data_IF_205805555847
#
_entry.id   IF_205805555847
#
_cell.length_a   1.000
_cell.length_b   1.000
_cell.length_c   1.000
_cell.angle_alpha   90.00
_cell.angle_beta   90.00
_cell.angle_gamma   90.00
#
_symmetry.space_group_name_H-M   'P 1'
#
loop_
_entity.id
_entity.type
_entity.pdbx_description
1 polymer ?
#
# COMPACT_ATOMS: atom_id res chain seq x y z
N UNK A 1 34.58 12.61 0.28
CA UNK A 1 33.04 12.53 1.01
C UNK A 1 31.91 11.90 -0.31
N UNK A 2 32.38 11.12 -1.71
CA UNK A 2 31.70 10.28 -2.58
C UNK A 2 30.77 9.36 -1.88
N UNK A 3 31.60 8.83 -0.53
CA UNK A 3 31.82 7.34 -0.36
C UNK A 3 29.65 7.32 0.99
N UNK A 4 29.56 8.96 1.34
CA UNK A 4 28.31 9.03 1.97
C UNK A 4 27.01 8.67 1.12
N UNK A 5 27.08 9.58 -0.31
CA UNK A 5 26.26 9.31 -0.92
C UNK A 5 25.47 8.19 -1.26
N UNK A 6 26.01 7.12 -1.05
CA UNK A 6 25.82 5.68 -1.47
C UNK A 6 25.06 5.10 -0.62
N UNK A 7 25.33 5.78 0.38
CA UNK A 7 24.82 5.14 2.30
C UNK A 7 23.38 5.70 2.46
N UNK A 8 23.58 7.11 2.22
CA UNK A 8 22.39 7.87 2.65
C UNK A 8 21.25 7.75 1.15
N UNK A 9 21.38 7.38 0.05
CA UNK A 9 20.13 6.98 -0.79
C UNK A 9 19.74 5.66 -0.65
N UNK A 10 20.32 4.80 0.01
CA UNK A 10 19.79 3.51 0.35
C UNK A 10 19.05 3.43 1.67
N UNK A 11 18.94 4.59 2.79
CA UNK A 11 18.73 4.86 3.71
C UNK A 11 17.47 5.95 3.38
N UNK A 12 17.19 6.47 2.41
CA UNK A 12 16.00 7.27 2.15
C UNK A 12 14.99 6.41 1.30
N UNK A 13 15.72 6.08 0.28
CA UNK A 13 15.39 4.36 -0.01
C UNK A 13 14.49 3.88 0.62
N UNK A 14 14.94 3.03 1.69
CA UNK A 14 14.45 2.25 2.63
C UNK A 14 13.49 3.10 3.69
N UNK A 15 13.49 4.12 3.87
CA UNK A 15 12.86 5.04 4.70
C UNK A 15 11.01 5.37 3.87
N UNK A 16 11.43 5.73 2.78
CA UNK A 16 10.30 6.18 1.97
C UNK A 16 9.59 4.64 1.61
N UNK A 17 9.81 3.64 1.34
CA UNK A 17 9.30 2.43 1.59
C UNK A 17 8.38 2.54 2.62
N UNK A 18 8.85 2.07 3.38
CA UNK A 18 8.50 1.74 4.54
C UNK A 18 7.45 3.04 4.84
N UNK A 19 7.63 4.32 4.93
CA UNK A 19 6.68 5.35 5.09
C UNK A 19 5.55 5.51 4.07
N UNK A 20 5.87 4.44 3.06
CA UNK A 20 4.51 4.59 1.94
C UNK A 20 3.91 3.14 2.57
N UNK A 21 4.48 2.24 2.88
CA UNK A 21 3.43 1.05 3.23
C UNK A 21 2.89 0.93 4.83
N UNK A 22 3.56 1.89 5.75
CA UNK A 22 2.66 2.28 6.73
C UNK A 22 1.55 3.48 6.49
N UNK A 23 1.18 4.01 5.29
CA UNK A 23 0.42 4.39 4.70
C UNK A 23 -0.43 4.18 3.72
N UNK A 24 0.00 3.32 3.00
CA UNK A 24 -0.87 3.15 1.88
C UNK A 24 -1.60 1.64 2.56
N UNK A 25 -0.89 0.85 3.14
CA UNK A 25 -1.23 -0.95 3.36
C UNK A 25 -1.64 -0.84 4.98
N UNK A 26 -2.40 -1.91 4.84
CA UNK A 26 -3.07 -2.28 6.37
C UNK A 26 -2.36 -3.77 6.50
N UNK A 27 -2.34 -4.42 7.65
CA UNK A 27 -1.50 -5.68 7.70
C UNK A 27 -2.92 -6.79 8.42
N UNK A 28 -3.30 -7.41 7.45
CA UNK A 28 -4.01 -8.40 8.12
C UNK A 28 -3.36 -9.31 8.77
N UNK A 29 -3.39 -9.93 10.08
CA UNK A 29 -3.02 -10.91 10.88
C UNK A 29 -3.74 -10.88 11.93
N UNK A 30 -3.69 -12.62 12.37
CA UNK A 30 -4.61 -13.76 12.97
C UNK A 30 -3.71 -13.40 14.75
N UNK A 31 -2.84 -12.72 14.56
CA UNK A 31 -1.82 -12.36 15.50
C UNK A 31 -2.85 -10.87 15.86
N UNK A 32 -3.09 -10.76 17.27
CA UNK A 32 -3.39 -9.33 17.70
C UNK A 32 -2.83 -8.35 18.00
N UNK A 33 -1.84 -8.69 18.84
CA UNK A 33 -0.16 -8.09 19.17
C UNK A 33 1.29 -8.00 18.66
N UNK A 34 1.09 -8.78 16.94
CA UNK A 34 2.22 -8.26 16.37
C UNK A 34 2.71 -7.09 16.30
N UNK A 35 2.01 -5.71 16.52
CA UNK A 35 2.36 -4.50 16.10
C UNK A 35 2.15 -3.41 17.77
N UNK A 36 1.26 -4.15 18.42
CA UNK A 36 1.25 -3.11 20.14
C UNK A 36 2.59 -3.63 20.58
N UNK A 37 3.40 -2.28 21.01
CA UNK A 37 4.15 -2.15 22.12
C UNK A 37 3.10 -3.23 23.42
N UNK A 38 4.22 -3.73 24.11
CA UNK A 38 3.53 -4.15 25.29
C UNK A 38 3.63 -2.96 26.36
N UNK A 39 4.27 -2.06 26.21
CA UNK A 39 4.14 -1.19 27.03
C UNK A 39 2.91 -0.27 27.17
N UNK A 40 1.80 -1.12 26.37
CA UNK A 40 0.82 0.28 26.22
C UNK A 40 -0.42 -0.06 26.31
N UNK A 41 -0.50 -1.38 26.93
CA UNK A 41 -1.66 -1.98 27.70
C UNK A 41 -2.82 -1.22 28.75
N UNK A 42 -1.35 -0.13 29.38
CA UNK A 42 -2.23 0.38 31.11
C UNK A 42 -2.88 1.15 30.76
N UNK A 43 -2.90 2.46 29.78
CA UNK A 43 -3.13 3.64 29.42
C UNK A 43 -3.36 4.26 28.46
N UNK A 44 -4.92 4.19 28.35
CA UNK A 44 -5.78 4.88 27.72
C UNK A 44 -5.81 4.60 26.13
N UNK A 45 -7.05 4.67 25.32
CA UNK A 45 -6.99 5.14 24.14
C UNK A 45 -6.34 5.87 23.19
N UNK A 46 -5.05 5.86 23.07
CA UNK A 46 -3.94 6.98 22.15
C UNK A 46 -4.57 6.67 21.08
N UNK A 47 -4.57 7.94 20.51
CA UNK A 47 -4.97 8.41 18.83
C UNK A 47 -4.64 7.66 17.75
N UNK A 48 -4.61 6.78 17.53
CA UNK A 48 -4.32 5.11 16.72
C UNK A 48 -5.16 4.93 16.30
N UNK A 49 -6.56 5.32 16.92
CA UNK A 49 -8.27 4.56 17.07
C UNK A 49 -8.56 5.90 15.89
N UNK A 50 -7.91 6.73 15.82
CA UNK A 50 -8.91 7.79 14.61
C UNK A 50 -8.34 7.47 13.53
N UNK A 51 -6.78 6.65 13.09
CA UNK A 51 -6.61 6.19 11.68
C UNK A 51 -7.92 5.56 11.42
N UNK A 52 -7.97 4.37 12.22
CA UNK A 52 -8.58 3.15 11.63
C UNK A 52 -10.19 3.91 11.51
N UNK A 53 -10.87 4.59 12.53
CA UNK A 53 -12.30 5.45 12.69
C UNK A 53 -12.34 5.94 11.45
N UNK A 54 -11.22 6.65 10.41
CA UNK A 54 -11.20 6.89 9.25
C UNK A 54 -11.75 6.25 8.33
N UNK A 55 -11.23 5.12 8.12
CA UNK A 55 -11.44 4.20 7.17
C UNK A 55 -12.03 3.01 7.87
N UNK A 56 -13.19 2.86 9.16
CA UNK A 56 -14.00 1.68 9.26
C UNK A 56 -15.43 2.74 10.24
N UNK A 57 -15.37 4.41 9.92
CA UNK A 57 -16.04 5.10 10.28
C UNK A 57 -17.15 4.52 9.43
N UNK A 58 -18.47 4.38 9.55
CA UNK A 58 -19.65 4.29 9.58
C UNK A 58 -20.23 4.80 7.98
N UNK A 59 -19.54 5.56 7.56
CA UNK A 59 -19.59 6.51 6.56
C UNK A 59 -19.29 5.66 5.26
N UNK A 60 -18.15 5.23 5.30
CA UNK A 60 -17.32 3.87 4.43
C UNK A 60 -17.90 3.04 4.29
N UNK A 61 -18.42 2.09 5.24
CA UNK A 61 -19.21 0.85 5.29
C UNK A 61 -20.58 0.74 4.97
N UNK A 62 -21.07 0.27 3.67
CA UNK A 62 -22.89 0.40 3.25
C UNK A 62 -23.13 -0.69 4.17
N UNK A 63 -24.53 0.15 4.43
CA UNK A 63 -25.30 -0.26 5.57
C UNK A 63 -25.30 -2.20 5.04
N UNK A 64 -25.63 -2.57 3.74
CA UNK A 64 -25.64 -3.63 3.39
C UNK A 64 -24.29 -4.56 3.36
N UNK A 65 -23.22 -3.92 3.54
CA UNK A 65 -22.19 -4.72 3.75
C UNK A 65 -22.24 -6.37 4.45
N UNK A 66 -21.78 -7.34 3.65
CA UNK A 66 -21.70 -8.63 4.59
C UNK A 66 -20.61 -9.02 5.60
N UNK A 67 -21.89 -9.61 6.66
CA UNK A 67 -21.19 -9.37 8.07
C UNK A 67 -19.95 -9.67 7.93
N UNK A 68 -18.98 -10.79 6.70
CA UNK A 68 -18.12 -11.58 6.37
C UNK A 68 -16.90 -10.34 6.41
N UNK A 69 -17.49 -9.21 5.62
CA UNK A 69 -16.10 -8.53 5.29
C UNK A 69 -16.10 -7.23 6.25
N UNK A 70 -17.12 -6.77 7.45
CA UNK A 70 -16.89 -6.21 8.07
C UNK A 70 -16.03 -6.99 9.06
N UNK A 71 -15.85 -8.40 9.42
CA UNK A 71 -15.29 -9.02 10.33
C UNK A 71 -13.79 -8.97 9.68
N UNK A 72 -13.68 -9.01 8.24
CA UNK A 72 -12.28 -9.56 7.58
C UNK A 72 -11.81 -8.02 8.00
N UNK A 73 -12.72 -7.09 8.05
CA UNK A 73 -12.26 -5.57 8.33
C UNK A 73 -11.50 -5.00 9.02
N UNK A 74 -12.43 -5.48 10.84
CA UNK A 74 -12.27 -5.68 12.01
C UNK A 74 -10.88 -6.42 12.31
N UNK A 75 -10.32 -7.28 11.21
CA UNK A 75 -9.10 -8.22 11.83
C UNK A 75 -7.60 -7.50 10.88
N UNK A 76 -7.59 -6.68 10.41
CA UNK A 76 -6.95 -4.50 9.60
C UNK A 76 -6.52 -4.42 10.95
N UNK A 77 -4.94 -4.44 11.13
CA UNK A 77 -4.15 -3.77 11.72
C UNK A 77 -3.42 -2.54 10.99
N UNK A 78 -3.29 -1.38 12.03
CA UNK A 78 -2.29 -0.13 11.21
C UNK A 78 -0.61 -0.69 11.39
N UNK A 79 -0.16 -0.79 10.33
CA UNK A 79 1.45 -1.25 10.60
C UNK A 79 2.08 -0.12 11.03
N UNK A 80 2.63 -0.45 12.53
CA UNK A 80 3.11 0.84 13.44
C UNK A 80 4.41 -0.01 13.28
N UNK A 81 5.56 0.35 12.80
CA UNK A 81 6.92 0.20 12.53
C UNK A 81 7.64 1.38 13.58
N UNK A 82 8.21 1.09 14.51
CA UNK A 82 9.03 1.80 15.84
C UNK A 82 10.25 2.04 14.60
N UNK A 83 10.99 3.20 14.51
CA UNK A 83 12.32 3.81 14.22
C UNK A 83 13.44 2.75 14.38
N UNK A 84 13.46 2.45 15.94
CA UNK A 84 14.51 1.47 16.33
C UNK A 84 14.45 0.18 15.27
N UNK A 85 13.44 -0.56 14.84
CA UNK A 85 12.67 -1.66 14.26
C UNK A 85 12.62 -1.14 12.59
N UNK A 86 12.56 -0.18 11.93
CA UNK A 86 12.83 0.14 11.25
C UNK A 86 14.49 0.01 10.68
N UNK A 87 15.34 0.57 11.64
CA UNK A 87 16.55 0.72 11.75
C UNK A 87 17.19 -0.39 11.40
N UNK A 88 16.59 -1.70 12.05
CA UNK A 88 17.11 -2.99 12.41
C UNK A 88 16.94 -3.82 11.52
N UNK A 89 15.88 -3.32 10.90
CA UNK A 89 15.45 -3.87 9.71
C UNK A 89 16.25 -3.51 8.46
N UNK A 90 16.69 -2.37 8.17
CA UNK A 90 17.97 -1.82 7.23
C UNK A 90 19.05 -2.46 7.53
N UNK A 91 19.55 -2.80 8.88
CA UNK A 91 20.70 -3.13 9.30
C UNK A 91 20.49 -4.90 8.35
N UNK A 92 19.59 -5.85 9.09
CA UNK A 92 19.42 -7.02 8.61
C UNK A 92 19.62 -7.03 7.30
N UNK A 93 18.79 -6.22 6.60
CA UNK A 93 18.94 -6.63 4.83
C UNK A 93 20.93 -5.67 4.38
N UNK A 94 21.37 -5.13 5.08
CA UNK A 94 22.58 -4.21 4.67
C UNK A 94 24.03 -5.09 4.95
N UNK A 95 23.51 -5.60 6.45
CA UNK A 95 24.41 -6.51 6.96
C UNK A 95 24.78 -7.84 6.90
N UNK A 96 25.48 -8.43 5.96
CA UNK A 96 25.46 -9.69 5.66
C UNK A 96 24.98 -10.91 7.46
N UNK A 97 24.35 -11.57 6.85
CA UNK A 97 23.63 -12.40 7.60
C UNK A 97 24.80 -12.89 9.03
N UNK A 98 26.25 -12.94 8.68
CA UNK A 98 26.94 -13.19 9.78
C UNK A 98 27.22 -12.70 10.84
N UNK A 99 27.21 -10.92 11.03
CA UNK A 99 27.57 -9.95 11.87
C UNK A 99 25.95 -9.57 12.97
N UNK A 100 24.67 -9.90 12.39
CA UNK A 100 23.79 -9.90 13.33
C UNK A 100 23.42 -11.12 14.12
N UNK A 101 24.30 -11.37 14.70
CA UNK A 101 23.60 -12.60 15.78
C UNK A 101 22.09 -12.97 16.24
N UNK A 102 21.56 -13.60 15.65
CA UNK A 102 20.31 -14.35 16.15
C UNK A 102 19.39 -13.62 17.44
N UNK A 103 20.07 -13.03 18.18
CA UNK A 103 19.61 -13.42 19.80
C UNK A 103 18.50 -13.03 20.16
N UNK A 104 17.69 -12.05 19.90
CA UNK A 104 16.76 -11.41 20.07
C UNK A 104 15.23 -11.44 19.53
N UNK A 105 15.52 -11.38 17.72
CA UNK A 105 14.35 -10.88 17.25
C UNK A 105 13.12 -12.01 16.70
N UNK A 106 12.77 -12.29 17.63
CA UNK A 106 11.64 -13.48 17.34
C UNK A 106 10.61 -13.22 15.91
N UNK A 107 10.42 -11.55 15.66
CA UNK A 107 10.11 -11.13 14.66
C UNK A 107 10.84 -10.90 13.28
N UNK A 108 11.68 -11.16 12.97
CA UNK A 108 12.21 -10.76 12.07
C UNK A 108 11.67 -11.00 11.03
N UNK A 109 11.18 -12.52 10.66
CA UNK A 109 11.47 -12.57 9.37
C UNK A 109 9.77 -12.28 8.85
N UNK A 110 8.74 -12.29 9.66
CA UNK A 110 7.80 -11.35 9.29
C UNK A 110 7.68 -10.19 8.94
N UNK A 111 8.78 -9.12 9.50
CA UNK A 111 8.98 -7.99 9.00
C UNK A 111 9.64 -7.79 8.01
N UNK A 112 10.54 -9.09 7.72
CA UNK A 112 11.06 -9.00 6.44
C UNK A 112 10.25 -9.32 4.89
N UNK A 113 9.53 -9.81 5.58
CA UNK A 113 8.54 -10.87 4.40
C UNK A 113 7.61 -9.33 4.41
N UNK A 114 6.61 -8.79 5.43
CA UNK A 114 6.06 -7.60 5.01
C UNK A 114 7.00 -6.78 4.28
N UNK A 115 7.85 -5.96 4.47
CA UNK A 115 8.67 -5.56 3.78
C UNK A 115 8.62 -5.41 2.05
N UNK A 116 9.66 -7.06 1.90
CA UNK A 116 9.35 -7.24 0.73
C UNK A 116 8.15 -7.74 0.15
N UNK A 117 7.01 -8.23 0.22
CA UNK A 117 6.05 -7.72 -0.10
C UNK A 117 4.99 -6.40 -0.15
N UNK A 118 6.08 -5.46 0.74
CA UNK A 118 5.31 -3.90 0.08
C UNK A 118 5.59 -3.25 -0.60
N UNK A 119 7.25 -3.71 -1.10
CA UNK A 119 8.02 -2.83 -2.04
C UNK A 119 8.06 -3.77 -2.95
N UNK A 120 7.23 -5.02 -3.56
CA UNK A 120 6.58 -6.02 -4.47
C UNK A 120 5.73 -4.83 -5.23
N UNK A 121 4.55 -5.13 -4.43
CA UNK A 121 3.21 -4.08 -4.37
C UNK A 121 3.44 -2.49 -4.79
N UNK A 122 4.45 -1.97 -4.29
CA UNK A 122 5.06 -0.88 -4.23
C UNK A 122 5.25 -0.61 -5.99
N UNK A 123 6.22 -1.28 -5.98
CA UNK A 123 6.98 -1.34 -7.30
C UNK A 123 5.69 -1.62 -8.63
N UNK A 124 5.17 -2.46 -8.22
CA UNK A 124 4.11 -3.02 -9.23
C UNK A 124 2.68 -1.63 -9.58
N UNK A 125 2.32 -1.18 -8.34
CA UNK A 125 1.65 0.09 -8.49
C UNK A 125 1.87 1.40 -8.94
N UNK A 126 3.47 1.80 -8.30
CA UNK A 126 4.10 2.90 -9.03
C UNK A 126 4.74 2.91 -10.23
N UNK A 127 4.55 1.63 -10.78
CA UNK A 127 4.84 1.66 -12.24
C UNK A 127 4.23 2.77 -13.01
N UNK A 128 4.31 3.99 -12.90
CA UNK A 128 3.90 4.99 -13.51
C UNK A 128 4.09 4.96 -14.48
N UNK A 129 5.90 4.03 -15.13
CA UNK A 129 6.09 4.09 -16.53
C UNK A 129 5.13 3.01 -17.15
N UNK A 130 4.85 1.84 -16.65
CA UNK A 130 3.83 1.19 -16.85
C UNK A 130 2.25 2.16 -17.41
N UNK A 131 1.90 2.60 -16.81
CA UNK A 131 1.12 3.44 -16.82
C UNK A 131 1.03 4.66 -17.93
N UNK A 132 2.34 5.20 -17.89
CA UNK A 132 2.12 6.09 -19.07
C UNK A 132 2.48 5.47 -20.13
N UNK A 133 3.27 3.93 -20.52
CA UNK A 133 3.43 3.55 -21.87
C UNK A 133 2.09 3.09 -22.35
N UNK A 134 1.21 2.59 -21.05
CA UNK A 134 -0.34 2.53 -21.89
C UNK A 134 -1.25 3.37 -22.33
N UNK A 135 -1.50 4.75 -21.64
CA UNK A 135 -1.37 5.87 -21.96
C UNK A 135 -0.79 6.47 -23.79
N UNK A 136 0.31 6.24 -23.82
CA UNK A 136 0.91 6.63 -24.85
C UNK A 136 0.67 5.44 -26.03
N UNK A 137 0.48 4.36 -25.68
CA UNK A 137 0.21 3.21 -26.81
C UNK A 137 -1.54 3.72 -27.37
N UNK A 138 -2.29 3.49 -26.36
CA UNK A 138 -3.95 3.98 -26.23
C UNK A 138 -3.99 5.24 -27.54
N UNK A 139 -3.00 5.80 -26.61
CA UNK A 139 -2.97 7.54 -28.02
C UNK A 139 -2.15 7.39 -29.37
N UNK A 140 -1.12 6.43 -29.62
CA UNK A 140 -0.60 6.14 -30.77
C UNK A 140 -1.87 4.77 -31.20
N UNK A 141 -2.32 4.05 -30.65
CA UNK A 141 -3.70 3.50 -31.55
C UNK A 141 -4.85 4.55 -32.28
N UNK A 142 -5.42 5.78 -31.15
CA UNK A 142 -5.75 6.48 -31.80
C UNK A 142 -5.94 7.66 -32.65
N UNK A 143 -4.24 7.65 -32.78
CA UNK A 143 -3.84 8.35 -34.23
C UNK A 143 -3.69 7.37 -34.93
N UNK A 144 -3.28 6.20 -35.01
CA UNK A 144 -2.33 5.63 -36.33
C UNK A 144 -3.93 5.38 -37.28
N UNK A 145 -3.80 6.13 -38.65
CA UNK A 145 -4.92 5.95 -39.49
C UNK A 145 -5.03 4.99 -40.25
N UNK A 146 -5.07 3.52 -39.70
CA UNK A 146 -5.00 2.41 -39.81
C UNK A 146 -6.69 1.88 -39.56
N UNK A 147 -6.81 2.74 -38.50
CA UNK A 147 -8.57 2.35 -37.88
C UNK A 147 -9.54 2.80 -38.49
N UNK A 148 -10.21 1.81 -39.22
CA UNK A 148 -11.40 2.44 -39.54
C UNK A 148 -12.45 3.27 -39.44
N UNK A 149 -13.16 4.34 -39.63
CA UNK A 149 -14.02 5.51 -38.63
C UNK A 149 -14.48 4.98 -38.21
N UNK A 150 -15.43 3.79 -38.35
CA UNK A 150 -16.23 2.75 -37.53
C UNK A 150 -15.42 2.55 -36.37
N UNK A 151 -14.40 1.85 -36.36
CA UNK A 151 -14.58 1.28 -35.22
C UNK A 151 -13.08 2.26 -34.56
N UNK A 152 -12.79 3.36 -34.69
CA UNK A 152 -12.18 4.52 -34.06
C UNK A 152 -13.54 5.06 -33.34
N UNK A 153 -14.98 5.04 -33.61
CA UNK A 153 -15.81 5.97 -33.58
C UNK A 153 -16.75 4.71 -31.93
N UNK A 154 -16.71 3.05 -32.26
CA UNK A 154 -17.08 2.39 -31.45
C UNK A 154 -15.70 2.74 -30.04
N UNK A 155 -14.40 2.86 -30.22
CA UNK A 155 -13.68 2.80 -29.43
C UNK A 155 -13.71 4.36 -28.35
N UNK A 156 -13.94 5.16 -28.64
CA UNK A 156 -14.48 6.48 -28.66
C UNK A 156 -15.93 6.76 -27.70
N UNK A 157 -16.84 5.64 -28.57
CA UNK A 157 -17.75 5.59 -27.10
C UNK A 157 -17.99 4.22 -26.70
N UNK A 158 -16.99 3.50 -26.52
CA UNK A 158 -17.28 2.40 -25.66
C UNK A 158 -17.20 2.69 -24.32
N UNK A 159 -18.45 2.01 -24.03
CA UNK A 159 -18.48 2.58 -22.26
C UNK A 159 -17.32 1.95 -21.23
N UNK A 160 -16.52 1.82 -21.81
CA UNK A 160 -15.43 1.64 -20.80
C UNK A 160 -14.80 2.85 -20.32
N UNK A 161 -15.00 3.43 -21.73
CA UNK A 161 -13.93 5.03 -21.29
C UNK A 161 -15.07 6.25 -21.31
N UNK A 162 -16.45 5.87 -21.42
CA UNK A 162 -17.33 7.43 -21.20
C UNK A 162 -17.21 7.38 -19.36
N UNK A 163 -17.06 8.36 -18.58
CA UNK A 163 -16.94 8.63 -17.56
C UNK A 163 -18.52 9.33 -17.08
N UNK A 164 -19.14 8.84 -16.85
CA UNK A 164 -20.43 9.20 -16.76
C UNK A 164 -20.72 10.30 -15.44
N UNK A 165 -21.17 11.59 -16.21
CA UNK A 165 -20.51 12.55 -15.37
C UNK A 165 -22.16 13.26 -14.54
N UNK A 166 -23.42 11.98 -14.76
CA UNK A 166 -24.22 12.20 -14.60
C UNK A 166 -24.69 11.01 -13.39
N UNK A 167 -24.40 10.14 -13.73
CA UNK A 167 -23.63 9.03 -12.35
C UNK A 167 -22.95 8.92 -10.96
N UNK A 168 -22.50 10.90 -11.16
CA UNK A 168 -21.79 11.21 -10.02
C UNK A 168 -22.58 12.14 -9.05
N UNK A 169 -24.31 12.41 -9.40
CA UNK A 169 -25.01 12.24 -8.27
C UNK A 169 -25.69 11.16 -7.74
N UNK A 170 -25.46 9.63 -8.36
CA UNK A 170 -25.95 8.89 -8.16
C UNK A 170 -25.65 7.20 -7.50
N UNK A 171 -24.19 7.35 -7.84
CA UNK A 171 -22.77 5.96 -6.95
C UNK A 171 -21.89 6.41 -6.22
N UNK A 172 -21.58 6.52 -5.31
CA UNK A 172 -22.13 5.71 -3.64
C UNK A 172 -23.34 4.88 -4.37
N UNK A 173 -23.40 3.74 -5.14
CA UNK A 173 -23.42 2.50 -4.50
C UNK A 173 -22.29 1.17 -5.47
N UNK A 174 -21.77 0.86 -4.63
CA UNK A 174 -20.51 -0.23 -5.02
C UNK A 174 -19.75 0.23 -6.24
N UNK A 175 -18.42 -0.14 -5.30
CA UNK A 175 -16.81 0.15 -5.77
C UNK A 175 -15.99 -1.39 -5.13
#
# INVERSE_FOLDING_TARGET
>A
MMCCGFILYRISEHSFHLKAANRLYLARSKQQNIFQSQSSQATQPSTSSNRLKKYTGEEWIPADAPRELVAELKSHQEIRLKFKDSLRLFLARFVSKRIFMNFCWRKKDKLINLYEQSVERIESELDVIKIIKGLKDLKILMKNSVLNPEVKYQIKHSSKYLIDLEDSAACFDLQ
#
